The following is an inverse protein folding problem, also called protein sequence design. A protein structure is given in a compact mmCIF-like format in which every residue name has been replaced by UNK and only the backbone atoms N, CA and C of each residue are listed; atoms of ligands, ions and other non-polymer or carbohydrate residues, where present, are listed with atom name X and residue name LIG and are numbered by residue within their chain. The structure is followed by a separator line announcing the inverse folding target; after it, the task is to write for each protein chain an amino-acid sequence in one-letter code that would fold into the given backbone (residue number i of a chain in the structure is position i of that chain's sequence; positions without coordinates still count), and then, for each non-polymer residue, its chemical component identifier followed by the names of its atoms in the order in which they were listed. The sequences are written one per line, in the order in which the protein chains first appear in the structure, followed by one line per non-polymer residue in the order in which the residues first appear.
data_IF_627509418626
#
_entry.id   IF_627509418626
#
_cell.length_a   1.000
_cell.length_b   1.000
_cell.length_c   1.000
_cell.angle_alpha   90.00
_cell.angle_beta   90.00
_cell.angle_gamma   90.00
#
_symmetry.space_group_name_H-M   'P 1'
#
loop_
_entity.id
_entity.type
_entity.pdbx_description
1 polymer ?
#
# COMPACT_ATOMS: atom_id res chain seq x y z
N UNK A 1 -17.90 -1.79 20.41
CA UNK A 1 -16.12 -1.01 19.54
C UNK A 1 -16.04 -1.39 18.40
N UNK A 2 -16.28 -0.35 17.20
CA UNK A 2 -15.67 -0.92 15.95
C UNK A 2 -13.83 -1.01 16.11
N UNK A 3 -13.87 -2.60 15.33
CA UNK A 3 -12.68 -2.74 14.63
C UNK A 3 -12.04 -2.85 13.49
N UNK A 4 -10.68 -2.40 13.51
CA UNK A 4 -10.18 -1.96 11.86
C UNK A 4 -9.07 -3.02 11.72
N UNK A 5 -8.95 -3.96 10.93
CA UNK A 5 -7.86 -4.90 10.69
C UNK A 5 -7.12 -5.37 9.29
N UNK A 6 -5.96 -4.91 9.42
CA UNK A 6 -5.39 -4.98 7.89
C UNK A 6 -3.86 -4.96 8.16
N UNK A 7 -2.63 -4.56 7.22
CA UNK A 7 -1.68 -4.17 6.82
C UNK A 7 -1.35 -2.99 5.84
N UNK A 8 -2.70 -2.01 5.26
CA UNK A 8 -2.74 -1.56 4.44
C UNK A 8 -2.20 0.17 4.94
N UNK A 9 -1.10 0.01 5.57
CA UNK A 9 -0.14 1.00 6.15
C UNK A 9 -1.14 2.95 5.80
N UNK A 10 -1.32 3.35 4.32
CA UNK A 10 -2.09 4.16 4.15
C UNK A 10 -3.53 4.40 4.56
N UNK A 11 -4.16 3.52 5.02
CA UNK A 11 -5.72 3.14 4.75
C UNK A 11 -5.80 3.66 6.37
N UNK A 12 -4.94 2.85 7.13
CA UNK A 12 -5.26 2.71 8.51
C UNK A 12 -4.51 3.76 8.94
N UNK A 13 -3.22 4.58 8.64
CA UNK A 13 -3.20 6.52 8.78
C UNK A 13 -4.41 7.15 8.79
N UNK A 14 -4.77 7.24 7.17
CA UNK A 14 -5.88 8.06 6.68
C UNK A 14 -6.57 8.44 7.70
N UNK A 15 -7.28 6.87 8.14
CA UNK A 15 -8.23 6.49 9.15
C UNK A 15 -7.69 7.16 10.37
N UNK A 16 -6.69 6.86 11.06
CA UNK A 16 -6.28 7.48 12.55
C UNK A 16 -5.95 8.87 12.49
N UNK A 17 -5.61 9.55 11.27
CA UNK A 17 -5.02 10.85 11.49
C UNK A 17 -6.63 11.79 10.91
N UNK A 18 -7.63 10.78 10.14
CA UNK A 18 -8.54 12.06 9.46
C UNK A 18 -7.98 12.55 8.25
N UNK A 19 -7.59 12.04 7.59
CA UNK A 19 -6.80 12.54 6.10
C UNK A 19 -7.67 12.28 5.08
N UNK A 20 -8.42 13.75 4.24
CA UNK A 20 -9.34 13.10 3.23
C UNK A 20 -8.43 12.96 2.26
N UNK A 21 -8.89 12.63 1.26
CA UNK A 21 -8.48 12.41 -0.09
C UNK A 21 -9.13 13.92 -0.71
N UNK A 22 -8.79 14.88 -1.45
CA UNK A 22 -8.87 15.37 -2.03
C UNK A 22 -10.44 15.25 -3.28
N UNK A 23 -11.01 15.97 -2.83
CA UNK A 23 -12.42 15.83 -3.67
C UNK A 23 -12.30 16.41 -5.61
N UNK A 24 -10.97 15.89 -5.85
CA UNK A 24 -10.88 15.78 -7.28
C UNK A 24 -10.47 14.64 -8.10
N UNK A 25 -11.96 14.31 -8.45
CA UNK A 25 -11.85 13.00 -9.34
C UNK A 25 -10.74 12.66 -10.17
N UNK A 26 -10.08 11.25 -10.45
CA UNK A 26 -9.36 11.01 -11.91
C UNK A 26 -9.53 11.66 -12.84
N UNK A 27 -8.43 12.13 -13.65
CA UNK A 27 -8.90 12.94 -15.41
C UNK A 27 -7.76 11.54 -15.88
N UNK A 28 -8.17 10.59 -16.08
CA UNK A 28 -7.57 9.30 -16.97
C UNK A 28 -6.96 9.91 -18.68
N UNK A 29 -7.92 10.52 -19.24
CA UNK A 29 -6.78 11.18 -20.29
C UNK A 29 -5.62 12.74 -19.98
N UNK A 30 -6.14 13.07 -19.14
CA UNK A 30 -4.63 13.72 -18.48
C UNK A 30 -4.08 13.02 -17.99
N UNK A 31 -4.10 11.82 -17.03
CA UNK A 31 -2.98 10.78 -16.78
C UNK A 31 -2.00 10.21 -17.61
N UNK A 32 -3.31 9.72 -18.80
CA UNK A 32 -2.53 8.95 -19.87
C UNK A 32 -1.51 9.76 -20.79
N UNK A 33 -1.90 11.37 -20.61
CA UNK A 33 -0.98 12.54 -21.36
C UNK A 33 0.31 12.47 -20.75
N UNK A 34 0.07 13.03 -19.31
CA UNK A 34 1.63 13.05 -18.51
C UNK A 34 2.38 11.69 -18.40
N UNK A 35 1.59 10.98 -18.62
CA UNK A 35 2.79 9.00 -18.59
C UNK A 35 3.48 8.98 -19.75
N UNK A 36 2.60 9.32 -21.06
CA UNK A 36 3.60 9.61 -22.09
C UNK A 36 4.75 10.77 -22.41
N UNK A 37 4.77 11.72 -22.13
CA UNK A 37 5.23 12.85 -21.94
C UNK A 37 6.27 12.32 -20.50
N UNK A 38 6.26 11.67 -19.51
CA UNK A 38 7.43 11.28 -18.53
C UNK A 38 8.23 10.04 -19.18
N UNK A 39 7.59 9.35 -20.27
CA UNK A 39 8.14 8.40 -20.72
C UNK A 39 8.78 9.19 -22.48
N UNK A 40 8.88 9.84 -22.53
CA UNK A 40 9.38 10.07 -23.62
C UNK A 40 10.19 11.79 -23.78
N UNK A 41 10.36 12.31 -22.43
CA UNK A 41 10.95 13.51 -21.85
C UNK A 41 11.39 13.23 -20.81
N UNK A 42 11.26 11.95 -19.91
CA UNK A 42 11.83 11.78 -18.73
C UNK A 42 10.96 12.64 -17.60
N UNK A 43 10.99 11.07 -16.09
CA UNK A 43 10.38 11.86 -15.37
C UNK A 43 10.92 13.54 -14.89
N UNK A 44 11.58 13.59 -14.80
CA UNK A 44 12.50 15.03 -14.12
C UNK A 44 11.51 16.30 -14.47
N UNK A 45 10.93 16.53 -16.08
CA UNK A 45 10.26 17.49 -17.32
C UNK A 45 8.96 17.34 -16.03
N UNK A 46 8.17 16.53 -15.93
CA UNK A 46 7.26 16.90 -15.40
C UNK A 46 7.17 17.30 -13.89
N UNK A 47 8.45 16.88 -12.88
CA UNK A 47 8.81 17.37 -11.99
C UNK A 47 8.81 19.01 -11.62
N UNK A 48 9.94 19.08 -12.69
CA UNK A 48 9.85 20.77 -12.74
C UNK A 48 8.87 21.24 -13.38
N UNK A 49 7.92 20.79 -14.15
CA UNK A 49 6.81 21.99 -13.98
C UNK A 49 5.74 21.61 -12.43
N UNK A 50 6.01 20.58 -11.86
CA UNK A 50 5.15 20.65 -10.86
C UNK A 50 6.34 21.56 -9.78
N UNK A 51 7.06 21.57 -9.40
CA UNK A 51 8.40 22.89 -9.11
C UNK A 51 7.58 24.23 -9.41
N UNK A 52 7.46 24.30 -10.71
CA UNK A 52 6.99 25.77 -11.38
C UNK A 52 5.69 26.26 -10.66
N UNK A 53 4.80 25.25 -10.26
CA UNK A 53 3.09 25.83 -9.77
C UNK A 53 3.27 25.29 -8.22
N UNK A 54 4.06 24.24 -7.42
CA UNK A 54 3.99 24.02 -6.17
C UNK A 54 5.71 23.42 -5.87
N UNK A 55 6.47 24.58 -5.40
CA UNK A 55 8.12 24.15 -4.97
C UNK A 55 7.96 23.61 -4.01
N UNK A 56 6.88 23.44 -3.12
CA UNK A 56 6.74 22.97 -1.64
C UNK A 56 6.38 21.51 -1.84
N UNK A 57 5.38 21.19 -2.50
CA UNK A 57 5.32 19.82 -3.12
C UNK A 57 6.17 19.08 -4.14
N UNK A 58 6.48 19.52 -4.75
CA UNK A 58 8.27 19.10 -5.90
C UNK A 58 9.08 18.74 -4.89
N UNK A 59 9.39 19.50 -3.76
CA UNK A 59 10.42 19.49 -2.52
C UNK A 59 10.34 18.34 -1.96
N UNK A 60 9.09 18.32 -1.54
CA UNK A 60 8.12 16.55 -0.82
C UNK A 60 8.55 15.60 -1.90
N UNK A 61 8.17 15.16 -2.81
CA UNK A 61 8.38 14.35 -3.74
C UNK A 61 9.80 13.54 -4.31
N UNK A 62 9.82 12.65 -4.69
CA UNK A 62 11.55 12.06 -5.57
C UNK A 62 10.33 12.18 -7.13
N UNK A 63 11.07 12.73 -7.74
CA UNK A 63 10.79 13.30 -9.47
C UNK A 63 10.40 11.38 -10.24
N UNK A 64 11.09 10.17 -9.70
CA UNK A 64 10.88 8.94 -9.73
C UNK A 64 9.59 8.31 -9.60
N UNK A 65 9.04 8.86 -8.66
CA UNK A 65 7.53 8.79 -8.57
C UNK A 65 6.22 9.37 -9.10
N UNK A 66 6.49 9.05 -10.40
CA UNK A 66 5.84 9.59 -11.40
C UNK A 66 4.26 9.87 -11.17
N UNK A 67 3.70 9.04 -10.92
CA UNK A 67 2.24 8.58 -10.14
C UNK A 67 2.29 9.94 -9.36
N UNK A 68 2.70 9.71 -8.05
CA UNK A 68 2.36 10.97 -7.06
C UNK A 68 3.09 12.58 -8.05
N UNK A 69 3.83 13.09 -8.57
CA UNK A 69 3.90 14.06 -9.50
C UNK A 69 2.50 14.09 -10.35
N UNK A 70 2.12 13.11 -11.33
CA UNK A 70 0.78 13.15 -12.43
C UNK A 70 -0.09 13.98 -11.27
N UNK A 71 -0.65 13.09 -10.07
CA UNK A 71 -1.30 13.14 -9.15
C UNK A 71 -1.15 15.13 -8.44
N UNK A 72 -0.48 15.39 -8.13
CA UNK A 72 -0.51 16.96 -7.81
C UNK A 72 -0.41 17.89 -8.89
N UNK A 73 0.25 17.47 -10.09
CA UNK A 73 -0.39 18.29 -11.43
C UNK A 73 -1.80 18.14 -11.61
N UNK A 74 -2.83 17.09 -11.64
CA UNK A 74 -3.95 16.78 -11.97
C UNK A 74 -4.45 17.31 -11.04
N UNK A 75 -4.34 17.71 -9.53
CA UNK A 75 -5.31 18.21 -8.31
C UNK A 75 -4.83 19.76 -8.68
N UNK A 76 -3.40 20.22 -9.07
CA UNK A 76 -3.52 21.62 -9.57
C UNK A 76 -4.40 22.66 -10.69
N UNK A 77 -4.44 21.19 -11.96
CA UNK A 77 -4.85 21.52 -13.06
C UNK A 77 -6.72 21.74 -12.86
N UNK A 78 -7.25 21.09 -12.28
CA UNK A 78 -8.67 21.01 -11.70
C UNK A 78 -9.00 22.20 -10.84
N UNK A 79 -8.22 22.52 -9.56
CA UNK A 79 -8.45 23.38 -8.83
C UNK A 79 -7.61 24.92 -8.80
N UNK A 80 -7.09 24.74 -9.92
CA UNK A 80 -5.89 25.91 -9.75
C UNK A 80 -5.33 26.76 -8.13
N UNK A 81 -5.44 25.45 -7.75
CA UNK A 81 -4.55 25.87 -6.00
C UNK A 81 -3.49 25.00 -6.20
N UNK A 82 -2.64 25.37 -5.47
CA UNK A 82 -1.08 24.57 -4.59
C UNK A 82 -1.96 23.04 -4.24
N UNK A 83 -1.56 21.75 -3.90
CA UNK A 83 -1.54 20.73 -3.53
C UNK A 83 -0.93 20.80 -2.06
N UNK A 84 -0.28 21.19 -2.30
CA UNK A 84 0.83 21.97 -0.61
C UNK A 84 -0.01 23.08 -0.24
N UNK A 85 -0.90 23.98 -0.23
CA UNK A 85 -1.61 24.30 0.07
C UNK A 85 -3.37 24.10 0.82
N UNK A 86 -3.29 22.88 -0.11
CA UNK A 86 -4.53 22.30 0.40
C UNK A 86 -5.02 21.62 1.64
N UNK A 87 -5.08 22.55 2.99
CA UNK A 87 -5.17 22.29 4.49
C UNK A 87 -6.00 20.95 4.28
N UNK A 88 -5.12 19.77 4.53
CA UNK A 88 -6.01 18.41 5.23
C UNK A 88 -7.06 19.20 6.18
N UNK A 89 -8.31 18.64 5.87
CA UNK A 89 -9.45 18.92 7.24
C UNK A 89 -8.71 18.53 8.35
N UNK A 90 -9.02 19.20 9.76
CA UNK A 90 -8.43 19.02 10.89
C UNK A 90 -8.57 18.03 11.24
N UNK A 91 -7.94 17.21 11.90
CA UNK A 91 -7.80 15.85 11.93
C UNK A 91 -8.76 15.44 13.08
N UNK A 92 -9.77 14.66 12.97
CA UNK A 92 -10.81 14.08 13.73
C UNK A 92 -9.96 13.59 14.60
N UNK A 93 -9.37 13.87 15.85
CA UNK A 93 -8.56 13.30 17.37
C UNK A 93 -9.77 11.96 17.60
N UNK A 94 -10.16 10.62 16.51
CA UNK A 94 -10.66 9.78 18.05
C UNK A 94 -9.78 9.44 18.36
N UNK A 95 -10.20 8.90 19.47
CA UNK A 95 -9.47 8.29 20.77
C UNK A 95 -9.65 6.55 19.78
N UNK A 96 -8.15 6.76 19.75
CA UNK A 96 -7.84 5.19 18.87
C UNK A 96 -6.45 4.57 19.54
N UNK A 97 -7.09 3.45 19.37
CA UNK A 97 -6.21 2.08 20.35
C UNK A 97 -5.50 1.71 18.75
N UNK A 98 -4.32 1.65 18.49
CA UNK A 98 -3.79 0.95 17.61
C UNK A 98 -2.56 0.09 17.94
N UNK A 99 -2.95 -1.58 17.69
CA UNK A 99 -2.14 -2.50 18.54
C UNK A 99 -1.37 -2.78 16.92
N UNK A 100 -0.01 -2.90 16.72
CA UNK A 100 0.70 -3.77 16.28
C UNK A 100 1.17 -5.06 16.52
N UNK A 101 1.07 -5.90 15.51
CA UNK A 101 1.78 -7.22 15.61
C UNK A 101 2.96 -7.67 15.05
N UNK A 102 3.80 -7.99 15.61
CA UNK A 102 4.92 -8.13 15.24
C UNK A 102 5.53 -9.54 15.45
N UNK A 103 6.83 -9.59 14.82
CA UNK A 103 7.77 -11.26 14.74
C UNK A 103 9.27 -11.26 14.33
N UNK A 104 9.87 -11.81 14.99
CA UNK A 104 11.42 -11.57 14.31
C UNK A 104 11.44 -12.06 12.63
N UNK A 105 12.30 -11.38 12.63
CA UNK A 105 12.22 -11.44 10.70
C UNK A 105 12.22 -12.75 10.04
N UNK A 106 13.64 -13.28 10.23
CA UNK A 106 13.75 -15.18 9.82
C UNK A 106 12.18 -15.47 9.70
N UNK A 107 11.61 -15.58 11.10
CA UNK A 107 10.31 -16.49 11.30
C UNK A 107 8.92 -15.82 10.71
N UNK A 108 8.98 -14.34 10.22
CA UNK A 108 8.33 -14.38 9.36
C UNK A 108 8.35 -14.35 7.85
N UNK A 109 9.35 -14.38 7.44
CA UNK A 109 9.56 -14.85 6.02
C UNK A 109 9.18 -16.64 6.20
N UNK A 110 9.88 -17.47 6.80
CA UNK A 110 9.46 -18.83 6.74
C UNK A 110 7.59 -18.50 6.69
N UNK A 111 7.14 -18.22 7.69
CA UNK A 111 6.01 -18.04 7.70
C UNK A 111 5.17 -17.72 6.23
N UNK A 112 5.39 -16.40 5.84
CA UNK A 112 4.96 -16.34 4.68
C UNK A 112 5.61 -17.45 3.19
N UNK A 113 6.76 -17.92 3.51
CA UNK A 113 7.09 -18.82 2.16
C UNK A 113 5.54 -20.04 2.22
N UNK A 114 5.72 -20.39 3.86
CA UNK A 114 4.77 -21.88 4.30
C UNK A 114 3.72 -21.59 3.50
N UNK A 115 3.56 -20.17 3.62
CA UNK A 115 2.06 -19.64 3.16
C UNK A 115 1.67 -19.69 1.78
N UNK A 116 2.74 -19.32 0.98
CA UNK A 116 2.60 -19.12 -0.01
C UNK A 116 2.65 -20.63 -0.78
N UNK A 117 3.66 -21.39 -0.24
CA UNK A 117 3.00 -22.95 -0.51
C UNK A 117 2.29 -23.30 -0.62
N UNK A 118 1.52 -23.19 0.70
CA UNK A 118 0.01 -23.45 1.17
C UNK A 118 -1.09 -23.06 -0.01
N UNK A 119 -1.01 -21.94 -0.28
CA UNK A 119 -1.84 -21.51 -1.42
C UNK A 119 -1.93 -22.17 -2.57
N UNK A 120 -0.36 -22.34 -3.41
CA UNK A 120 -0.12 -23.14 -4.67
C UNK A 120 -1.19 -24.70 -4.39
N UNK A 121 -1.03 -25.63 -3.14
CA UNK A 121 -1.48 -26.19 -2.66
C UNK A 121 -3.08 -26.44 -2.58
N UNK A 122 -4.05 -25.51 -2.59
CA UNK A 122 -5.43 -25.05 -2.32
C UNK A 122 -5.42 -24.48 -3.21
N UNK A 123 -4.89 -24.76 -4.55
CA UNK A 123 -5.79 -24.37 -5.94
C UNK A 123 -5.38 -22.60 -6.19
N UNK A 124 -4.37 -21.86 -5.55
CA UNK A 124 -4.33 -20.22 -6.03
C UNK A 124 -3.95 -20.47 -7.97
N UNK A 125 -3.34 -21.52 -8.23
CA UNK A 125 -2.93 -21.13 -9.96
C UNK A 125 -4.35 -21.27 -10.41
N UNK A 126 -5.23 -22.57 -10.04
CA UNK A 126 -6.77 -22.26 -10.45
C UNK A 126 -7.36 -21.19 -10.58
N UNK A 127 -7.23 -20.53 -9.29
CA UNK A 127 -8.21 -19.23 -9.03
C UNK A 127 -7.39 -18.26 -10.62
N UNK A 128 -6.13 -18.04 -10.07
CA UNK A 128 -5.57 -16.89 -11.13
C UNK A 128 -6.14 -17.51 -12.70
N UNK A 129 -5.91 -19.11 -13.15
CA UNK A 129 -6.22 -18.95 -14.84
C UNK A 129 -7.77 -18.74 -14.60
N UNK A 130 -8.75 -19.10 -13.89
CA UNK A 130 -10.23 -18.74 -13.65
C UNK A 130 -10.32 -17.16 -14.47
N UNK A 131 -9.20 -16.40 -14.02
CA UNK A 131 -9.90 -14.90 -13.19
C UNK A 131 -9.57 -14.38 -15.00
N UNK A 132 -8.35 -14.45 -15.60
CA UNK A 132 -7.30 -14.72 -16.70
C UNK A 132 -8.39 -15.09 -17.57
N UNK A 133 -9.53 -16.52 -17.74
CA UNK A 133 -10.27 -16.54 -18.66
C UNK A 133 -11.51 -16.05 -18.30
N UNK A 134 -11.91 -15.57 -17.09
CA UNK A 134 -13.02 -14.23 -16.94
C UNK A 134 -12.67 -12.82 -17.88
N UNK A 135 -11.36 -13.08 -18.46
CA UNK A 135 -11.12 -11.11 -18.74
C UNK A 135 -10.33 -10.69 -18.14
N UNK A 136 -10.06 -10.56 -16.69
CA UNK A 136 -9.07 -9.53 -16.09
C UNK A 136 -7.77 -10.14 -15.65
N UNK A 137 -7.35 -9.32 -16.73
CA UNK A 137 -5.53 -9.35 -16.82
C UNK A 137 -4.96 -9.15 -15.96
N UNK A 138 -4.05 -10.32 -15.84
CA UNK A 138 -2.68 -10.11 -14.69
C UNK A 138 -2.01 -9.18 -14.90
N UNK A 139 -1.33 -8.81 -13.50
CA UNK A 139 -0.84 -7.52 -13.47
C UNK A 139 -1.47 -5.75 -13.66
N UNK A 140 -2.87 -5.68 -13.46
CA UNK A 140 -3.79 -5.08 -13.40
C UNK A 140 -4.42 -4.52 -12.37
N UNK A 141 -4.61 -3.52 -11.73
CA UNK A 141 -5.44 -3.22 -10.97
C UNK A 141 -5.15 -4.31 -9.56
N UNK A 142 -6.36 -4.86 -8.86
CA UNK A 142 -6.25 -6.12 -8.09
C UNK A 142 -5.32 -6.83 -8.75
N UNK A 143 -4.98 -7.49 -9.82
CA UNK A 143 -4.57 -8.24 -10.32
C UNK A 143 -3.04 -8.52 -10.26
N UNK A 144 -2.54 -7.14 -10.02
CA UNK A 144 -0.60 -6.26 -9.65
C UNK A 144 -0.79 -6.82 -8.51
N UNK A 145 -1.34 -7.53 -7.43
CA UNK A 145 -0.94 -8.54 -6.33
C UNK A 145 0.54 -9.01 -6.13
N UNK A 146 1.16 -9.45 -5.46
CA UNK A 146 2.33 -10.50 -5.04
C UNK A 146 1.46 -11.59 -5.23
N UNK A 147 1.27 -13.10 -6.29
CA UNK A 147 0.98 -13.87 -6.74
C UNK A 147 0.23 -14.31 -7.94
N UNK A 148 -1.11 -13.16 -8.11
CA UNK A 148 -1.47 -13.05 -9.12
C UNK A 148 -0.82 -12.58 -10.64
N UNK A 149 0.14 -11.62 -10.79
CA UNK A 149 1.43 -11.34 -11.45
C UNK A 149 1.63 -12.29 -11.66
N UNK A 150 2.39 -13.19 -11.00
CA UNK A 150 3.95 -13.84 -10.82
C UNK A 150 3.32 -15.24 -11.78
N UNK A 151 1.87 -15.41 -10.87
CA UNK A 151 1.27 -16.86 -11.55
C UNK A 151 0.74 -16.05 -13.12
N UNK A 152 0.68 -15.00 -13.42
CA UNK A 152 -0.10 -14.63 -14.75
C UNK A 152 0.78 -15.07 -15.89
N UNK A 153 2.16 -14.23 -15.60
CA UNK A 153 3.58 -14.53 -16.21
C UNK A 153 3.82 -16.03 -16.28
N UNK A 154 3.58 -17.12 -15.39
CA UNK A 154 3.51 -18.37 -15.81
C UNK A 154 2.46 -19.41 -16.93
N UNK A 155 1.06 -18.54 -16.47
CA UNK A 155 0.13 -18.96 -17.59
C UNK A 155 0.51 -18.23 -19.11
N UNK A 156 1.14 -17.21 -19.12
CA UNK A 156 1.59 -16.53 -19.90
C UNK A 156 3.26 -17.58 -21.09
N UNK A 157 3.15 -18.41 -20.53
CA UNK A 157 4.80 -18.91 -20.62
C UNK A 157 5.85 -18.50 -20.33
N UNK A 158 6.19 -17.03 -19.78
CA UNK A 158 7.40 -16.44 -19.67
C UNK A 158 8.33 -16.77 -18.28
N UNK A 159 7.19 -17.42 -17.44
CA UNK A 159 7.55 -17.62 -16.46
C UNK A 159 7.52 -19.33 -16.27
N UNK A 160 8.52 -20.21 -15.47
CA UNK A 160 8.86 -21.31 -15.28
C UNK A 160 6.90 -21.45 -13.63
N UNK A 161 6.51 -22.70 -13.25
CA UNK A 161 5.85 -22.78 -12.06
C UNK A 161 7.20 -22.32 -10.75
N UNK A 162 7.70 -22.91 -10.64
CA UNK A 162 8.84 -23.06 -9.34
C UNK A 162 9.30 -21.49 -10.00
N UNK A 163 9.56 -20.45 -10.42
CA UNK A 163 10.00 -19.19 -10.59
C UNK A 163 9.10 -18.74 -10.20
N UNK A 164 7.54 -18.65 -10.98
CA UNK A 164 6.47 -17.79 -10.09
C UNK A 164 6.15 -17.81 -8.62
N UNK A 165 6.30 -18.95 -7.99
CA UNK A 165 6.26 -19.58 -6.87
C UNK A 165 7.17 -18.54 -6.03
N UNK A 166 8.23 -18.57 -6.57
CA UNK A 166 9.42 -18.00 -6.18
C UNK A 166 9.73 -16.64 -5.59
N UNK A 167 8.93 -16.00 -7.10
CA UNK A 167 8.74 -14.35 -7.12
C UNK A 167 7.86 -14.20 -6.35
N UNK A 168 6.63 -14.90 -5.84
CA UNK A 168 5.98 -14.17 -5.30
C UNK A 168 6.06 -14.33 -3.75
N UNK A 169 6.87 -15.01 -3.08
CA UNK A 169 7.80 -15.20 -2.00
C UNK A 169 7.72 -13.97 -1.76
N UNK A 170 9.37 -14.14 -2.40
CA UNK A 170 10.01 -12.39 -2.65
C UNK A 170 9.16 -11.35 -2.50
N UNK A 171 8.46 -11.22 -3.29
CA UNK A 171 7.35 -9.79 -3.83
C UNK A 171 6.25 -9.67 -1.81
N UNK A 172 6.16 -10.59 -1.53
CA UNK A 172 5.19 -11.17 -0.01
C UNK A 172 6.41 -10.69 0.84
N UNK A 173 7.89 -10.62 1.02
CA UNK A 173 8.76 -9.91 1.49
C UNK A 173 8.69 -8.93 1.59
N UNK A 174 9.22 -8.48 0.44
CA UNK A 174 9.24 -6.88 -0.46
C UNK A 174 8.30 -5.71 0.19
N UNK A 175 6.50 -6.79 0.17
CA UNK A 175 5.65 -6.22 0.93
C UNK A 175 5.15 -5.94 2.24
N UNK A 176 5.94 -7.02 3.28
CA UNK A 176 6.24 -7.10 4.45
C UNK A 176 7.03 -5.84 4.79
N UNK A 177 8.39 -6.19 4.05
CA UNK A 177 9.19 -4.68 4.58
C UNK A 177 8.51 -3.49 4.54
N UNK A 178 7.82 -2.92 3.39
CA UNK A 178 7.01 -1.77 3.35
C UNK A 178 5.88 -1.34 4.08
N UNK A 179 5.31 -3.05 4.49
CA UNK A 179 4.75 -2.56 5.68
C UNK A 179 5.69 -2.06 7.05
N UNK A 180 6.27 -2.65 7.29
CA UNK A 180 7.17 -2.57 8.55
C UNK A 180 7.44 -0.66 8.15
N UNK A 181 8.19 -0.06 6.84
CA UNK A 181 8.05 0.88 6.58
C UNK A 181 7.10 2.15 6.95
N UNK A 182 5.69 1.92 7.03
CA UNK A 182 4.47 2.48 7.29
C UNK A 182 4.01 1.96 8.69
N UNK A 183 4.53 0.67 9.61
CA UNK A 183 4.58 0.76 11.05
C UNK A 183 5.99 0.82 11.71
N UNK A 184 6.38 1.88 11.71
CA UNK A 184 7.66 1.61 12.85
C UNK A 184 7.87 1.34 13.66
N UNK A 185 8.40 0.40 14.00
CA UNK A 185 8.74 -0.24 15.67
C UNK A 185 8.82 0.88 16.57
N UNK A 186 9.40 1.67 15.97
CA UNK A 186 9.70 3.29 17.32
C UNK A 186 8.55 4.35 16.98
N UNK A 187 7.53 4.17 16.64
CA UNK A 187 6.08 4.81 16.33
C UNK A 187 5.60 4.76 17.34
N UNK A 188 5.60 5.88 18.68
CA UNK A 188 4.86 6.09 19.57
C UNK A 188 3.44 5.64 19.59
N UNK A 189 2.59 5.30 18.84
CA UNK A 189 1.25 5.40 18.09
C UNK A 189 0.88 4.09 18.47
N UNK A 190 1.69 3.07 18.45
CA UNK A 190 1.42 1.82 18.12
C UNK A 190 1.70 0.98 19.19
N UNK A 191 0.89 0.27 19.96
CA UNK A 191 1.60 -0.85 20.90
C UNK A 191 1.55 -1.53 19.95
N UNK A 192 3.28 -2.27 20.18
CA UNK A 192 3.34 -3.56 19.68
C UNK A 192 2.98 -4.31 20.58
N UNK A 193 2.67 -5.87 19.58
CA UNK A 193 2.67 -7.46 20.37
C UNK A 193 3.33 -8.60 19.82
N UNK A 194 4.14 -9.48 20.14
CA UNK A 194 4.58 -10.39 19.94
C UNK A 194 3.85 -10.98 19.18
N UNK A 195 3.78 -11.43 17.89
CA UNK A 195 2.77 -12.59 17.56
C UNK A 195 3.07 -14.08 17.71
N UNK A 196 4.29 -14.13 18.36
CA UNK A 196 4.70 -15.68 18.71
C UNK A 196 4.16 -15.91 19.81
N UNK A 197 3.95 -14.86 20.82
CA UNK A 197 3.51 -14.92 22.53
C UNK A 197 2.28 -15.58 22.53
N UNK A 198 2.02 -16.56 23.56
CA UNK A 198 1.08 -17.48 23.64
C UNK A 198 0.57 -16.91 24.56
N UNK A 199 0.59 -15.46 25.23
CA UNK A 199 0.11 -14.43 26.63
C UNK A 199 -0.47 -13.61 25.46
N UNK A 200 -0.77 -13.43 24.40
CA UNK A 200 -0.78 -12.23 23.07
C UNK A 200 -2.39 -11.72 23.09
N UNK A 201 -3.20 -12.72 23.33
CA UNK A 201 -4.38 -12.25 23.34
C UNK A 201 -4.95 -11.84 24.90
N UNK A 202 -4.55 -11.98 25.96
CA UNK A 202 -4.64 -11.23 27.41
C UNK A 202 -3.78 -10.33 27.19
N UNK A 203 -2.83 -10.04 26.97
CA UNK A 203 -2.41 -8.68 26.70
C UNK A 203 -2.82 -7.47 25.51
N UNK A 204 -3.32 -8.26 24.40
CA UNK A 204 -4.00 -7.32 23.55
C UNK A 204 -5.16 -6.89 24.38
N UNK A 205 -5.85 -7.88 25.40
CA UNK A 205 -7.04 -7.49 26.06
C UNK A 205 -6.97 -6.38 27.43
N UNK A 206 -5.49 -6.34 27.79
CA UNK A 206 -5.70 -5.40 28.76
C UNK A 206 -5.50 -3.98 28.31
N UNK A 207 -4.36 -3.69 26.93
CA UNK A 207 -5.00 -2.87 26.49
C UNK A 207 -5.30 -1.95 25.73
N UNK A 208 -6.73 -3.10 25.29
CA UNK A 208 -7.83 -2.32 25.39
C UNK A 208 -8.96 -2.05 26.72
N UNK A 209 -8.64 -2.41 27.83
CA UNK A 209 -9.29 -2.86 28.79
C UNK A 209 -8.71 -1.80 29.83
N UNK A 210 -7.48 -0.95 29.57
CA UNK A 210 -6.65 0.36 30.02
C UNK A 210 -6.86 1.44 28.99
N UNK A 211 -7.29 1.44 27.51
CA UNK A 211 -7.22 2.68 26.93
C UNK A 211 -9.33 3.18 27.14
N UNK A 212 -8.97 4.78 27.51
CA UNK A 212 -9.85 5.00 27.99
C UNK A 212 -11.35 5.45 27.43
N UNK A 213 -12.27 5.20 27.67
CA UNK A 213 -13.92 5.21 26.75
C UNK A 213 -14.10 6.89 26.77
N UNK A 214 -14.15 7.04 25.36
CA UNK A 214 -14.73 8.51 24.99
C UNK A 214 -16.90 8.01 25.44
N UNK A 215 -16.69 8.37 26.80
CA UNK A 215 -18.24 8.67 26.87
C UNK A 215 -18.41 10.02 26.26
#
# INVERSE_FOLDING_TARGET
MPIVAGGTGQYVWALVEGQSVPAVPPNPELRAALEQEAESLGSQTLHDRLRDVDPARADALDHRNVRRVIRALEIHEATRQRPSEMAPPPATHGNHLVIGLTMERQALYERIDRRVDAMIEAGFLAEVQSLIEARYPAGQGALDSPGYRELGLYLDGVLSLEEAVSRTKTQTHRLARRQYNWFKANDPRISWLDASDTGLVEHATALVSAHPSQD
#
